data_IF_212518712187
#
_entry.id   IF_212518712187
#
_cell.length_a   1.000
_cell.length_b   1.000
_cell.length_c   1.000
_cell.angle_alpha   90.00
_cell.angle_beta   90.00
_cell.angle_gamma   90.00
#
_symmetry.space_group_name_H-M   'P 1'
#
loop_
_entity.id
_entity.type
_entity.pdbx_description
1 polymer ?
#
# COMPACT_ATOMS: atom_id res chain seq x y z
N UNK A 1 6.80 20.78 -10.68
CA UNK A 1 5.67 19.98 -10.44
C UNK A 1 6.28 19.28 -9.27
N UNK A 2 5.76 18.78 -8.31
CA UNK A 2 6.06 18.00 -7.54
C UNK A 2 6.48 16.51 -7.64
N UNK A 3 7.51 15.92 -7.54
CA UNK A 3 7.25 13.78 -8.17
C UNK A 3 7.29 13.15 -6.81
N UNK A 4 6.97 11.91 -7.39
CA UNK A 4 6.15 10.49 -6.32
C UNK A 4 7.03 9.56 -7.26
N UNK A 5 7.60 9.09 -6.08
CA UNK A 5 8.25 7.78 -6.54
C UNK A 5 7.72 6.55 -6.09
N UNK A 6 6.67 5.60 -7.07
CA UNK A 6 6.60 4.39 -6.22
C UNK A 6 7.51 3.17 -6.18
N UNK A 7 7.39 2.88 -4.95
CA UNK A 7 8.30 1.92 -4.61
C UNK A 7 7.47 0.84 -3.82
N UNK A 8 6.97 0.06 -4.78
CA UNK A 8 5.61 -0.58 -4.87
C UNK A 8 5.88 -2.22 -5.83
N UNK A 9 4.68 -3.47 -5.73
CA UNK A 9 4.73 -4.29 -6.34
C UNK A 9 3.86 -4.01 -7.57
N UNK A 10 4.27 -4.18 -8.85
CA UNK A 10 2.99 -3.87 -10.17
C UNK A 10 3.35 -5.04 -10.66
N UNK A 11 2.32 -5.30 -11.61
CA UNK A 11 1.65 -5.77 -12.54
C UNK A 11 2.74 -6.22 -13.55
N UNK A 12 3.01 -7.69 -13.64
CA UNK A 12 2.28 -8.70 -13.27
C UNK A 12 3.27 -9.36 -12.30
N UNK A 13 2.92 -10.36 -11.41
CA UNK A 13 1.51 -10.64 -11.70
C UNK A 13 0.16 -10.11 -10.88
N UNK A 14 -0.79 -10.17 -11.88
CA UNK A 14 -2.34 -9.70 -10.68
C UNK A 14 -2.70 -9.77 -9.50
N UNK A 15 -2.87 -9.39 -8.76
CA UNK A 15 -3.02 -9.72 -7.46
C UNK A 15 -3.71 -8.50 -6.85
N UNK A 16 -4.73 -8.44 -5.55
CA UNK A 16 -5.49 -7.29 -5.35
C UNK A 16 -4.15 -6.05 -5.38
N UNK A 17 -2.88 -5.64 -4.40
CA UNK A 17 -2.09 -4.94 -4.14
C UNK A 17 -1.07 -4.51 -5.38
N UNK A 18 -1.12 -5.38 -6.04
CA UNK A 18 -0.83 -4.94 -7.61
C UNK A 18 -1.82 -4.29 -8.74
N UNK A 19 -2.88 -4.51 -8.51
CA UNK A 19 -3.69 -3.79 -9.54
C UNK A 19 -4.00 -2.45 -8.42
N UNK A 20 -4.20 -2.47 -7.36
CA UNK A 20 -4.59 -1.33 -6.57
C UNK A 20 -3.03 0.06 -7.00
N UNK A 21 -2.36 -0.39 -6.18
CA UNK A 21 -0.99 0.20 -6.72
C UNK A 21 -0.91 0.61 -8.53
N UNK A 22 -1.17 -0.17 -9.64
CA UNK A 22 -1.18 0.05 -10.80
C UNK A 22 -2.59 1.10 -11.06
N UNK A 23 -3.77 0.85 -10.51
CA UNK A 23 -4.47 1.70 -10.97
C UNK A 23 -4.34 3.07 -9.80
N UNK A 24 -3.54 3.26 -9.49
CA UNK A 24 -2.85 4.36 -8.61
C UNK A 24 -2.17 5.10 -9.08
N UNK A 25 -1.04 4.63 -9.83
CA UNK A 25 0.29 4.65 -10.82
C UNK A 25 -0.45 5.69 -12.33
N UNK A 26 -2.00 4.77 -12.64
CA UNK A 26 -2.47 5.30 -13.94
C UNK A 26 -3.43 6.39 -13.92
N UNK A 27 -3.46 6.80 -12.61
CA UNK A 27 -4.68 7.96 -12.68
C UNK A 27 -4.55 9.30 -13.15
N UNK A 28 -5.84 10.18 -12.65
CA UNK A 28 -5.19 11.59 -13.05
C UNK A 28 -4.39 11.93 -12.15
N UNK A 29 -4.12 11.66 -11.41
CA UNK A 29 -2.75 12.11 -10.45
C UNK A 29 -1.52 12.68 -11.01
N UNK A 30 -1.41 11.95 -12.07
CA UNK A 30 -0.27 12.36 -13.39
C UNK A 30 -0.28 13.56 -13.79
N UNK A 31 -1.63 13.89 -13.68
CA UNK A 31 -1.78 15.62 -14.22
C UNK A 31 -0.93 16.22 -13.34
N UNK A 32 -1.16 16.04 -12.11
CA UNK A 32 -0.66 17.18 -11.10
C UNK A 32 1.00 16.65 -10.42
N UNK A 33 1.38 15.36 -10.70
CA UNK A 33 2.43 15.25 -9.76
C UNK A 33 3.41 14.57 -11.11
N UNK A 34 4.50 14.32 -11.17
CA UNK A 34 5.85 13.36 -12.07
C UNK A 34 5.58 12.35 -11.65
N UNK A 35 5.29 11.26 -12.09
CA UNK A 35 5.37 9.90 -11.47
C UNK A 35 6.45 9.31 -11.74
N UNK A 36 7.50 8.33 -11.19
CA UNK A 36 8.75 7.57 -11.27
C UNK A 36 7.88 5.99 -10.65
N UNK A 37 8.71 5.06 -11.17
CA UNK A 37 8.66 3.79 -9.89
C UNK A 37 9.60 2.80 -10.09
N UNK A 38 9.99 2.20 -9.17
CA UNK A 38 11.18 1.29 -8.59
C UNK A 38 9.89 -0.01 -8.33
N UNK A 39 10.07 -0.84 -9.04
CA UNK A 39 9.48 -2.52 -8.78
C UNK A 39 10.18 -3.34 -8.16
N UNK A 40 9.54 -3.51 -6.44
CA UNK A 40 9.72 -4.31 -6.17
C UNK A 40 9.45 -5.63 -6.24
N UNK A 41 8.57 -6.01 -7.24
CA UNK A 41 7.66 -7.49 -7.51
C UNK A 41 8.68 -8.57 -7.55
N UNK A 42 10.10 -8.39 -7.60
CA UNK A 42 11.16 -9.41 -8.05
C UNK A 42 11.91 -9.22 -6.86
N UNK A 43 12.00 -10.43 -5.63
CA UNK A 43 13.00 -10.35 -5.09
C UNK A 43 14.52 -10.28 -5.20
N UNK A 44 14.87 -11.29 -6.55
CA UNK A 44 16.14 -10.84 -7.03
C UNK A 44 16.57 -9.98 -7.44
N UNK A 45 15.92 -8.91 -7.62
CA UNK A 45 16.70 -7.45 -7.73
C UNK A 45 16.85 -6.59 -6.66
N UNK A 46 16.52 -6.90 -5.54
CA UNK A 46 16.43 -6.29 -4.21
C UNK A 46 17.50 -5.39 -3.98
N UNK A 47 18.75 -5.37 -4.47
CA UNK A 47 19.78 -5.10 -4.72
C UNK A 47 20.12 -3.77 -5.53
N UNK A 48 19.63 -4.48 -7.04
CA UNK A 48 19.14 -3.01 -7.86
C UNK A 48 18.09 -1.84 -7.44
N UNK A 49 16.77 -2.50 -6.68
CA UNK A 49 15.55 -1.71 -6.32
C UNK A 49 16.82 -0.35 -4.89
N UNK A 50 17.74 -1.07 -4.61
CA UNK A 50 17.82 -0.12 -2.95
C UNK A 50 19.09 0.61 -3.99
N UNK A 51 19.70 0.34 -4.69
CA UNK A 51 20.51 1.58 -5.92
C UNK A 51 19.91 2.51 -6.73
N UNK A 52 18.71 1.90 -6.87
CA UNK A 52 17.60 2.79 -8.01
C UNK A 52 17.11 3.82 -6.70
N UNK A 53 16.64 3.37 -5.54
CA UNK A 53 16.06 4.11 -4.19
C UNK A 53 17.06 5.25 -4.38
N UNK A 54 18.64 4.59 -4.04
CA UNK A 54 19.68 5.75 -2.99
C UNK A 54 19.07 6.83 -4.15
N UNK A 55 19.65 6.82 -5.22
CA UNK A 55 19.55 7.29 -6.76
C UNK A 55 18.30 8.19 -6.54
N UNK A 56 17.01 7.99 -6.23
CA UNK A 56 16.26 8.41 -6.78
C UNK A 56 15.99 9.70 -6.27
N UNK A 57 16.06 10.65 -7.12
CA UNK A 57 15.52 13.14 -6.71
C UNK A 57 14.36 12.53 -6.27
N UNK A 58 13.11 11.74 -6.17
CA UNK A 58 11.46 12.29 -6.58
C UNK A 58 11.66 13.03 -4.95
N UNK A 59 10.89 13.67 -4.68
CA UNK A 59 10.18 14.66 -3.42
C UNK A 59 9.33 13.47 -2.43
N UNK A 60 8.72 12.57 -2.90
CA UNK A 60 8.03 12.14 -2.21
C UNK A 60 8.44 10.55 -2.48
N UNK A 61 8.42 9.89 -1.91
CA UNK A 61 8.35 8.15 -2.12
C UNK A 61 6.82 7.77 -1.18
N UNK A 62 6.11 6.77 -2.44
CA UNK A 62 4.99 6.02 -2.06
C UNK A 62 5.36 4.34 -1.78
N UNK A 63 4.75 4.24 -0.95
CA UNK A 63 5.73 2.86 -0.31
C UNK A 63 4.67 1.68 -0.08
N UNK A 64 4.53 0.85 -0.64
CA UNK A 64 3.63 -0.47 -0.30
C UNK A 64 4.52 -1.73 0.67
N UNK A 65 4.36 -1.47 1.77
CA UNK A 65 5.09 -2.69 2.71
C UNK A 65 4.53 -3.94 2.83
N UNK A 66 5.07 -5.33 2.60
CA UNK A 66 4.78 -6.02 2.36
C UNK A 66 3.98 -6.86 3.56
N UNK A 67 2.83 -7.39 4.18
CA UNK A 67 2.99 -8.35 5.27
C UNK A 67 3.48 -9.39 5.93
N UNK A 68 4.44 -10.07 5.25
CA UNK A 68 5.25 -11.33 5.76
C UNK A 68 6.41 -11.11 6.09
N UNK A 69 6.98 -11.91 7.13
CA UNK A 69 8.28 -11.76 7.81
C UNK A 69 9.41 -11.50 6.91
N UNK A 70 9.79 -12.09 5.63
CA UNK A 70 10.98 -12.20 4.95
C UNK A 70 10.78 -10.55 3.94
N UNK A 71 9.88 -10.49 4.02
CA UNK A 71 9.08 -9.45 2.65
C UNK A 71 9.47 -7.92 3.77
N UNK A 72 8.97 -8.12 4.95
CA UNK A 72 9.22 -6.78 6.20
C UNK A 72 10.91 -6.82 6.04
N UNK A 73 11.35 -7.92 6.28
CA UNK A 73 13.49 -7.68 6.33
C UNK A 73 13.49 -6.94 5.04
N UNK A 74 13.06 -7.55 4.08
CA UNK A 74 13.93 -6.47 2.89
C UNK A 74 12.93 -5.03 3.29
N UNK A 75 11.78 -4.60 3.44
CA UNK A 75 11.55 -3.22 3.78
C UNK A 75 11.86 -2.53 4.62
N UNK A 76 12.77 -3.12 5.83
CA UNK A 76 13.19 -2.08 6.54
C UNK A 76 14.54 -1.99 6.04
N UNK A 77 15.02 -2.81 4.42
CA UNK A 77 16.68 -2.10 4.22
C UNK A 77 16.27 -0.85 3.34
N UNK A 78 14.68 -0.94 2.81
CA UNK A 78 14.17 0.24 1.86
C UNK A 78 14.08 1.55 2.61
N UNK A 79 13.40 1.30 4.00
CA UNK A 79 13.03 2.37 5.34
C UNK A 79 14.25 2.92 5.31
N UNK A 80 15.44 2.12 5.95
CA UNK A 80 16.72 2.23 6.37
C UNK A 80 17.05 3.36 5.16
N UNK A 81 17.43 3.02 4.01
CA UNK A 81 17.31 3.88 2.77
C UNK A 81 16.80 5.30 2.79
N UNK A 82 15.60 5.18 2.98
CA UNK A 82 14.67 6.00 3.34
C UNK A 82 14.61 7.37 4.48
N UNK A 83 14.78 6.71 5.44
CA UNK A 83 15.49 7.72 6.53
C UNK A 83 17.01 8.08 6.11
N UNK A 84 17.80 7.86 5.89
CA UNK A 84 19.53 7.89 5.69
C UNK A 84 19.42 9.12 4.37
N UNK A 85 18.71 8.63 3.49
CA UNK A 85 18.63 9.53 2.51
C UNK A 85 17.39 11.12 3.18
N UNK A 86 16.65 11.07 3.95
CA UNK A 86 16.14 12.08 4.65
C UNK A 86 15.14 12.04 3.52
N UNK A 87 14.81 11.46 2.97
CA UNK A 87 13.40 11.06 1.96
C UNK A 87 12.11 10.86 2.26
N UNK A 88 11.19 12.30 1.91
CA UNK A 88 9.75 12.35 2.24
C UNK A 88 9.41 11.00 1.84
N UNK A 89 8.65 10.27 3.09
CA UNK A 89 8.09 9.08 2.61
C UNK A 89 6.58 8.68 3.05
N UNK A 90 5.67 8.28 2.18
CA UNK A 90 4.27 7.69 2.73
C UNK A 90 4.12 6.76 2.95
N UNK A 91 4.20 5.30 3.63
CA UNK A 91 3.34 4.01 3.38
C UNK A 91 1.91 3.91 3.76
N UNK A 92 1.59 2.85 2.28
CA UNK A 92 0.22 2.38 2.68
C UNK A 92 0.19 1.18 2.61
N UNK A 93 -0.97 0.75 3.54
CA UNK A 93 -1.01 -0.38 4.09
C UNK A 93 -2.23 -1.52 3.26
N UNK A 94 -1.96 -1.85 2.24
CA UNK A 94 -3.16 -3.01 1.36
C UNK A 94 -3.72 -3.74 2.32
N UNK A 95 -3.94 -3.94 3.46
CA UNK A 95 -4.21 -5.06 4.26
C UNK A 95 -4.01 -4.77 5.80
N UNK A 96 -5.07 -5.78 6.48
CA UNK A 96 -4.90 -5.75 8.26
C UNK A 96 -4.27 -6.46 9.10
N UNK A 97 -3.45 -7.34 8.41
CA UNK A 97 -2.30 -7.77 9.39
C UNK A 97 -0.66 -7.37 9.38
N UNK A 98 -0.83 -6.12 8.89
CA UNK A 98 0.61 -5.93 9.21
C UNK A 98 1.33 -5.04 10.68
N UNK A 99 0.00 -5.03 11.69
CA UNK A 99 0.10 -5.24 12.58
C UNK A 99 0.53 -5.76 14.03
N UNK A 100 -0.29 -7.11 13.20
CA UNK A 100 -0.32 -8.65 13.47
C UNK A 100 0.95 -9.02 13.38
N UNK A 101 1.52 -8.63 12.38
CA UNK A 101 2.97 -9.02 11.90
C UNK A 101 4.59 -8.35 12.54
N UNK A 102 4.03 -7.20 13.11
CA UNK A 102 4.92 -5.95 13.40
C UNK A 102 4.73 -6.71 15.08
N UNK A 103 3.86 -6.81 15.73
CA UNK A 103 3.74 -7.31 17.26
C UNK A 103 3.74 -8.27 17.78
N UNK A 104 3.77 -9.53 16.78
CA UNK A 104 4.18 -10.57 17.26
C UNK A 104 4.61 -11.64 16.83
N UNK A 105 4.77 -11.51 15.49
CA UNK A 105 4.97 -12.87 14.41
C UNK A 105 6.95 -12.34 14.04
N UNK A 106 7.67 -11.11 14.03
CA UNK A 106 8.90 -11.00 13.97
C UNK A 106 9.50 -11.17 14.91
N UNK A 107 10.96 -11.04 15.33
CA UNK A 107 11.46 -11.00 16.67
C UNK A 107 11.54 -9.45 17.08
N UNK A 108 11.55 -8.96 18.31
CA UNK A 108 11.86 -8.17 19.37
C UNK A 108 12.44 -6.95 18.79
N UNK A 109 13.57 -7.39 18.07
CA UNK A 109 14.62 -6.67 17.19
C UNK A 109 14.14 -6.08 16.11
N UNK A 110 13.46 -7.32 15.43
CA UNK A 110 12.75 -6.66 14.18
C UNK A 110 11.40 -5.45 14.00
N UNK A 111 10.47 -5.66 15.33
CA UNK A 111 9.61 -4.83 15.94
C UNK A 111 10.45 -3.42 16.27
N UNK A 112 11.59 -3.59 17.18
CA UNK A 112 12.10 -2.08 16.98
C UNK A 112 12.16 -1.37 16.09
N UNK A 113 12.82 -1.96 15.21
CA UNK A 113 13.17 -1.45 13.98
C UNK A 113 11.99 -0.74 13.17
N UNK A 114 11.14 -1.49 12.59
CA UNK A 114 9.74 -1.29 12.44
C UNK A 114 9.61 0.02 13.32
N UNK A 115 8.79 0.45 14.38
CA UNK A 115 8.72 1.07 15.37
C UNK A 115 9.79 2.63 14.48
N UNK A 116 11.01 2.10 14.82
CA UNK A 116 11.80 3.31 15.10
C UNK A 116 11.91 4.05 13.18
N UNK A 117 11.56 3.23 12.45
CA UNK A 117 11.45 3.80 10.95
C UNK A 117 10.38 3.85 10.62
N UNK A 118 9.38 3.95 10.84
CA UNK A 118 8.25 4.51 10.31
C UNK A 118 7.70 5.62 10.81
N UNK A 119 8.15 5.71 12.66
CA UNK A 119 8.40 6.69 13.03
C UNK A 119 8.98 8.36 12.42
N UNK A 120 9.49 8.26 11.53
CA UNK A 120 10.03 8.94 10.78
C UNK A 120 9.37 8.97 9.19
N UNK A 121 8.65 8.56 9.07
CA UNK A 121 8.00 8.78 8.12
C UNK A 121 6.87 9.76 7.89
N UNK A 122 6.57 10.51 6.90
CA UNK A 122 5.80 11.58 6.45
C UNK A 122 4.34 11.34 6.91
N UNK A 123 4.30 10.21 6.77
CA UNK A 123 2.45 9.55 6.97
C UNK A 123 2.37 8.09 6.60
N UNK A 124 1.19 7.92 7.04
CA UNK A 124 0.42 6.06 6.65
C UNK A 124 -0.75 6.21 5.73
N UNK A 125 -1.10 5.75 4.94
CA UNK A 125 -2.18 5.21 4.43
C UNK A 125 -2.68 4.27 5.24
N UNK A 126 -4.14 4.13 5.17
CA UNK A 126 -4.49 2.71 5.59
C UNK A 126 -6.39 2.72 4.47
N UNK A 127 -6.97 1.70 4.55
CA UNK A 127 -7.83 1.37 3.54
C UNK A 127 -9.33 1.47 4.43
N UNK A 128 -9.03 1.90 6.13
CA UNK A 128 -10.37 2.25 6.61
C UNK A 128 -10.52 2.71 7.77
N UNK A 129 -11.25 3.45 8.49
CA UNK A 129 -11.31 3.92 9.88
C UNK A 129 -10.43 3.16 10.82
N UNK A 130 -11.51 1.58 10.52
CA UNK A 130 -10.98 0.07 11.45
C UNK A 130 -9.49 0.23 11.65
N UNK A 131 -8.92 -0.05 10.19
CA UNK A 131 -7.63 0.05 10.21
C UNK A 131 -6.39 1.40 11.04
N UNK A 132 -7.14 1.98 11.32
CA UNK A 132 -6.42 3.51 12.19
C UNK A 132 -4.96 2.99 12.78
N UNK A 133 -5.75 2.01 13.94
CA UNK A 133 -4.79 1.44 15.24
C UNK A 133 -3.28 0.88 14.32
N UNK A 134 -3.05 0.52 13.18
CA UNK A 134 -2.16 -0.55 12.58
C UNK A 134 -0.72 0.49 13.08
N UNK A 135 -1.05 1.92 13.20
CA UNK A 135 0.04 2.83 13.15
C UNK A 135 0.05 3.47 14.71
N UNK A 136 -0.51 2.89 15.62
CA UNK A 136 -0.93 3.18 16.77
C UNK A 136 0.86 3.31 17.54
N UNK A 137 1.06 4.18 17.95
CA UNK A 137 2.65 4.06 18.98
C UNK A 137 3.77 4.42 17.66
N UNK A 138 3.12 4.49 16.61
CA UNK A 138 4.14 4.43 15.59
C UNK A 138 4.25 5.91 14.47
N UNK A 139 3.10 6.50 14.37
CA UNK A 139 2.74 7.67 13.89
C UNK A 139 1.69 8.08 14.91
N UNK A 140 1.63 9.55 14.90
CA UNK A 140 0.69 10.78 15.27
C UNK A 140 -0.53 10.34 14.31
N UNK A 141 -1.69 11.02 14.63
CA UNK A 141 -2.99 10.68 14.04
C UNK A 141 -3.24 11.41 12.90
N UNK A 142 -2.43 12.46 13.34
CA UNK A 142 -2.70 14.07 11.92
C UNK A 142 -1.55 13.19 10.46
N UNK A 143 -1.10 12.04 11.07
CA UNK A 143 -0.27 11.96 10.00
C UNK A 143 -0.76 10.43 9.59
N UNK A 144 -1.74 10.20 10.17
CA UNK A 144 -2.47 8.62 9.19
C UNK A 144 -3.99 8.97 8.78
N UNK A 145 -3.77 8.75 6.93
CA UNK A 145 -5.13 9.09 6.57
C UNK A 145 -5.60 7.47 5.92
N UNK A 146 -6.86 8.06 5.61
CA UNK A 146 -7.65 7.16 5.41
C UNK A 146 -7.66 7.10 3.63
N UNK A 147 -7.44 6.05 2.83
CA UNK A 147 -8.04 5.82 1.41
C UNK A 147 -8.64 4.62 0.90
N UNK A 148 -9.99 4.29 1.02
CA UNK A 148 -10.29 2.72 0.56
C UNK A 148 -9.74 2.71 -0.54
N UNK A 149 -9.60 1.13 -1.05
CA UNK A 149 -9.66 0.88 -2.22
C UNK A 149 -11.38 1.27 -2.91
N UNK A 150 -10.62 1.30 -4.21
CA UNK A 150 -11.84 1.76 -5.51
C UNK A 150 -12.06 0.66 -6.73
N UNK A 151 -13.14 0.38 -6.97
CA UNK A 151 -13.39 -0.12 -8.20
C UNK A 151 -13.18 0.57 -9.33
N UNK A 152 -13.06 -0.21 -10.46
CA UNK A 152 -13.04 0.83 -11.79
C UNK A 152 -14.64 0.61 -11.99
N UNK A 153 -14.90 2.22 -12.76
CA UNK A 153 -17.02 2.69 -12.79
C UNK A 153 -17.16 1.65 -14.17
N UNK A 154 -16.10 0.47 -14.71
CA UNK A 154 -16.40 -0.03 -15.40
C UNK A 154 -17.57 -1.51 -14.60
N UNK A 155 -17.34 -1.94 -13.27
CA UNK A 155 -17.69 -2.52 -12.28
C UNK A 155 -18.93 -1.81 -11.67
N UNK A 156 -19.51 -0.74 -12.12
CA UNK A 156 -20.33 -0.48 -11.63
C UNK A 156 -21.56 -0.64 -12.49
N UNK A 157 -22.94 -1.69 -12.02
CA UNK A 157 -23.75 -2.27 -12.80
C UNK A 157 -25.14 -1.37 -12.84
N UNK A 158 -25.13 -1.12 -14.03
CA UNK A 158 -26.08 0.10 -14.20
C UNK A 158 -27.11 0.60 -13.61
N UNK A 159 -27.88 -1.20 -13.06
CA UNK A 159 -29.25 -1.21 -12.20
C UNK A 159 -29.25 -1.98 -11.19
N UNK A 160 -28.55 -1.47 -9.96
CA UNK A 160 -28.83 -2.58 -8.35
C UNK A 160 -30.38 -2.10 -8.26
N UNK A 161 -30.89 -1.28 -8.71
CA UNK A 161 -32.51 -1.46 -8.64
C UNK A 161 -33.17 -2.64 -9.36
N UNK A 162 -32.86 -2.86 -10.40
CA UNK A 162 -33.33 -4.26 -11.26
C UNK A 162 -33.14 -5.40 -10.93
N UNK A 163 -31.87 -5.67 -10.11
CA UNK A 163 -31.36 -6.61 -9.05
C UNK A 163 -31.97 -6.60 -7.81
N UNK A 164 -32.14 -6.00 -7.44
CA UNK A 164 -33.16 -5.67 -6.02
C UNK A 164 -34.66 -5.47 -6.27
N UNK A 165 -35.19 -5.71 -7.32
CA UNK A 165 -36.65 -5.94 -7.92
C UNK A 165 -36.97 -7.25 -8.05
N UNK A 166 -36.02 -7.82 -9.41
CA UNK A 166 -35.64 -9.36 -8.96
C UNK A 166 -35.60 -10.46 -8.06
N UNK A 167 -35.07 -9.85 -6.90
CA UNK A 167 -35.00 -10.83 -5.66
C UNK A 167 -36.67 -10.59 -5.24
N UNK A 168 -37.28 -9.06 -5.23
CA UNK A 168 -38.58 -8.68 -4.12
C UNK A 168 -39.64 -9.74 -5.10
N UNK A 169 -39.31 -10.24 -6.65
CA UNK A 169 -40.21 -10.94 -7.18
C UNK A 169 -40.08 -12.30 -7.14
N UNK A 170 -38.84 -12.63 -6.30
CA UNK A 170 -39.17 -14.21 -6.06
C UNK A 170 -38.12 -14.80 -6.78
N UNK A 171 -37.27 -13.82 -7.36
CA UNK A 171 -36.13 -14.56 -7.98
C UNK A 171 -34.63 -15.34 -6.99
N UNK A 172 -33.99 -16.18 -7.54
CA UNK A 172 -33.23 -16.75 -7.06
C UNK A 172 -32.08 -15.73 -6.50
N UNK A 173 -31.74 -15.94 -4.91
CA UNK A 173 -30.33 -15.44 -4.82
C UNK A 173 -29.14 -16.07 -4.91
N UNK A 174 -28.50 -15.14 -5.83
CA UNK A 174 -26.98 -15.58 -5.86
C UNK A 174 -26.16 -15.13 -5.06
N UNK A 175 -25.35 -15.78 -4.79
CA UNK A 175 -24.79 -14.55 -3.32
C UNK A 175 -23.56 -15.66 -3.99
N UNK A 176 -21.82 -14.61 -4.42
CA UNK A 176 -21.03 -14.53 -5.03
C UNK A 176 -20.00 -14.05 -3.86
N UNK A 177 -19.00 -15.56 -3.14
CA UNK A 177 -18.30 -14.95 -1.92
C UNK A 177 -16.55 -15.38 -2.80
N UNK A 178 -16.06 -14.22 -3.13
CA UNK A 178 -14.62 -13.97 -3.65
C UNK A 178 -13.64 -14.23 -2.24
N UNK A 179 -12.77 -14.60 -2.20
CA UNK A 179 -11.77 -14.63 -1.30
C UNK A 179 -10.32 -15.25 -2.29
N UNK A 180 -9.29 -14.59 -2.11
CA UNK A 180 -7.81 -15.42 -2.53
C UNK A 180 -6.91 -16.27 -0.79
#
# INVERSE_FOLDING_TARGET
MKSICFLAQFPPPMHGLSKAVDTLYNSRLKEKYHFSKIDITNNKRILKSLVELWKCKSDVVYFTPSQTRGGNLRDLMFLKVINWRNKKCIVHIHGGYYRQLIDHDVPSWQRKMNYQAVRRLAGGIVLGHSLHSIFEGMLPDDRIFVCPNCVDDAFIAPSINEKINKIKDGGALHILYLSN
#
